data_IF_639429064002
#
_entry.id   IF_639429064002
#
_cell.length_a   1.000
_cell.length_b   1.000
_cell.length_c   1.000
_cell.angle_alpha   90.00
_cell.angle_beta   90.00
_cell.angle_gamma   90.00
#
_symmetry.space_group_name_H-M   'P 1'
#
loop_
_entity.id
_entity.type
_entity.pdbx_description
1 polymer ?
#
# COMPACT_ATOMS: atom_id res chain seq x y z
N UNK A 1 6.80 -19.21 2.24
CA UNK A 1 5.83 -18.00 1.59
C UNK A 1 4.98 -18.58 0.93
N UNK A 2 3.84 -18.81 1.56
CA UNK A 2 2.62 -19.09 0.47
C UNK A 2 2.41 -18.55 -0.64
N UNK A 3 1.88 -19.62 -1.94
CA UNK A 3 1.84 -19.37 -3.43
C UNK A 3 1.22 -17.94 -3.50
N UNK A 4 0.25 -17.13 -2.73
CA UNK A 4 0.07 -15.72 -2.77
C UNK A 4 1.21 -14.91 -2.27
N UNK A 5 1.64 -15.16 -1.20
CA UNK A 5 2.94 -14.09 -1.36
C UNK A 5 4.16 -13.59 -2.09
N UNK A 6 3.90 -15.04 -3.27
CA UNK A 6 5.22 -15.10 -4.14
C UNK A 6 5.00 -14.23 -4.94
N UNK A 7 3.77 -14.40 -5.73
CA UNK A 7 2.88 -13.74 -6.34
C UNK A 7 3.05 -12.25 -6.16
N UNK A 8 2.97 -12.08 -4.85
CA UNK A 8 2.78 -10.09 -4.55
C UNK A 8 4.04 -9.82 -4.68
N UNK A 9 4.99 -10.25 -4.07
CA UNK A 9 6.45 -9.94 -4.48
C UNK A 9 6.48 -10.13 -5.83
N UNK A 10 6.24 -10.96 -6.71
CA UNK A 10 6.68 -11.13 -7.92
C UNK A 10 5.88 -9.80 -8.96
N UNK A 11 5.08 -9.20 -7.89
CA UNK A 11 4.25 -8.20 -8.35
C UNK A 11 4.99 -6.84 -8.23
N UNK A 12 5.63 -6.96 -7.27
CA UNK A 12 6.14 -5.12 -6.64
C UNK A 12 7.76 -5.41 -7.29
N UNK A 13 8.17 -6.46 -7.65
CA UNK A 13 9.60 -6.42 -8.39
C UNK A 13 9.09 -6.38 -9.72
N UNK A 14 8.19 -6.75 -10.21
CA UNK A 14 7.76 -6.23 -11.65
C UNK A 14 8.33 -4.79 -11.89
N UNK A 15 7.59 -4.05 -10.98
CA UNK A 15 7.87 -2.33 -11.13
C UNK A 15 9.14 -2.29 -10.85
N UNK A 16 10.40 -2.23 -9.87
CA UNK A 16 11.63 -2.36 -10.52
C UNK A 16 12.26 -3.29 -11.56
N UNK A 17 11.85 -4.84 -11.92
CA UNK A 17 12.47 -4.64 -12.99
C UNK A 17 11.72 -4.03 -14.10
N UNK A 18 10.71 -3.51 -14.47
CA UNK A 18 10.68 -2.46 -15.61
C UNK A 18 11.41 -1.18 -15.72
N UNK A 19 11.60 -0.83 -14.58
CA UNK A 19 12.40 0.25 -14.46
C UNK A 19 14.00 0.47 -14.77
N UNK A 20 14.88 -1.02 -14.32
CA UNK A 20 15.84 -1.95 -14.87
C UNK A 20 16.00 -1.64 -16.31
N UNK A 21 15.09 -2.33 -17.15
CA UNK A 21 15.06 -2.76 -18.10
C UNK A 21 14.98 -1.33 -18.58
N UNK A 22 14.39 -0.16 -18.94
CA UNK A 22 14.72 0.54 -19.09
C UNK A 22 15.97 1.95 -19.14
N UNK A 23 16.23 1.37 -17.95
CA UNK A 23 18.17 2.17 -17.62
C UNK A 23 18.57 1.61 -18.90
N UNK A 24 18.24 -0.37 -18.43
CA UNK A 24 19.94 -0.72 -19.15
C UNK A 24 19.43 -0.56 -20.53
N UNK A 25 18.20 0.27 -21.51
CA UNK A 25 17.93 0.38 -22.82
C UNK A 25 18.68 2.07 -22.80
N UNK A 26 19.10 2.85 -21.88
CA UNK A 26 19.11 3.79 -22.06
C UNK A 26 18.16 4.70 -22.65
N UNK A 27 17.09 4.73 -22.04
CA UNK A 27 15.74 5.22 -21.68
C UNK A 27 15.73 6.29 -20.53
N UNK A 28 15.41 7.18 -20.28
CA UNK A 28 15.29 7.75 -19.36
C UNK A 28 13.64 6.96 -18.31
N UNK A 29 14.22 6.71 -17.12
CA UNK A 29 13.22 5.99 -16.35
C UNK A 29 11.71 6.67 -15.97
N UNK A 30 10.82 5.63 -16.32
CA UNK A 30 9.73 6.57 -15.94
C UNK A 30 8.41 5.83 -15.38
N UNK A 31 7.62 5.95 -14.63
CA UNK A 31 6.60 5.06 -13.62
C UNK A 31 5.76 5.72 -13.99
N UNK A 32 4.50 4.56 -14.44
CA UNK A 32 2.94 4.98 -14.70
C UNK A 32 2.05 4.25 -13.96
N UNK A 33 1.58 5.61 -13.29
CA UNK A 33 0.73 5.28 -12.37
C UNK A 33 -1.13 5.66 -11.73
N UNK A 34 -1.75 5.33 -12.09
CA UNK A 34 -3.18 5.47 -12.21
C UNK A 34 -3.65 6.77 -11.25
N UNK A 35 -4.06 7.51 -11.98
CA UNK A 35 -4.54 8.76 -11.37
C UNK A 35 -5.67 8.90 -10.37
N UNK A 36 -5.31 9.75 -9.03
CA UNK A 36 -6.09 9.37 -7.79
C UNK A 36 -7.04 10.68 -8.01
N UNK A 37 -7.58 11.10 -8.92
CA UNK A 37 -7.69 12.65 -8.54
C UNK A 37 -9.01 12.38 -8.81
N UNK A 38 -10.36 13.42 -8.22
CA UNK A 38 -12.38 13.15 -8.43
C UNK A 38 -12.33 12.61 -10.06
N UNK A 39 -11.91 13.38 -11.16
CA UNK A 39 -12.32 13.19 -12.07
C UNK A 39 -11.78 12.15 -12.97
N UNK A 40 -11.02 11.79 -12.09
CA UNK A 40 -10.66 10.19 -12.52
C UNK A 40 -11.42 8.81 -11.95
N UNK A 41 -12.20 9.24 -10.97
CA UNK A 41 -13.43 8.68 -10.78
C UNK A 41 -14.64 7.63 -11.59
N UNK A 42 -14.68 6.61 -11.71
CA UNK A 42 -15.96 6.62 -12.65
C UNK A 42 -17.10 5.12 -11.76
N UNK A 43 -18.18 4.82 -12.03
CA UNK A 43 -18.53 4.21 -11.20
C UNK A 43 -18.98 3.11 -12.59
N UNK A 44 -18.88 1.94 -12.25
CA UNK A 44 -18.83 0.93 -12.51
C UNK A 44 -20.58 0.26 -12.09
N UNK A 45 -20.69 0.09 -12.93
CA UNK A 45 -22.59 -0.23 -12.80
C UNK A 45 -22.73 -2.21 -12.68
N UNK A 46 -21.03 -2.92 -13.31
CA UNK A 46 -21.35 -3.79 -12.93
C UNK A 46 -20.46 -4.72 -11.45
N UNK A 47 -20.09 -4.30 -11.25
CA UNK A 47 -19.42 -4.30 -9.44
C UNK A 47 -20.35 -3.17 -8.67
N UNK A 48 -21.04 -2.25 -9.13
CA UNK A 48 -21.57 -1.43 -8.11
C UNK A 48 -20.44 -1.24 -6.84
N UNK A 49 -19.38 -0.08 -7.81
CA UNK A 49 -18.35 0.12 -7.35
C UNK A 49 -17.89 1.52 -7.88
N UNK A 50 -16.90 2.24 -7.45
CA UNK A 50 -16.33 3.33 -7.83
C UNK A 50 -15.12 2.53 -8.30
N UNK A 51 -14.40 2.77 -9.39
CA UNK A 51 -12.83 2.59 -10.08
C UNK A 51 -12.35 3.60 -10.75
N UNK A 52 -10.82 4.01 -10.49
CA UNK A 52 -10.16 4.56 -10.83
C UNK A 52 -10.69 4.71 -12.86
N UNK A 53 -10.35 5.09 -13.51
CA UNK A 53 -10.56 5.23 -14.90
C UNK A 53 -9.08 5.61 -15.53
N UNK A 54 -9.06 5.55 -16.77
CA UNK A 54 -7.85 5.44 -17.55
C UNK A 54 -6.39 6.44 -17.56
N UNK A 55 -6.98 7.18 -16.95
CA UNK A 55 -5.81 8.31 -16.72
C UNK A 55 -4.76 7.89 -15.86
N UNK A 56 -3.80 8.17 -16.56
CA UNK A 56 -2.48 8.01 -15.50
C UNK A 56 -1.56 9.25 -15.72
N UNK A 57 -0.82 9.60 -14.13
CA UNK A 57 0.08 10.52 -13.85
C UNK A 57 1.70 9.63 -14.54
N UNK A 58 2.49 10.26 -14.71
CA UNK A 58 3.62 9.95 -14.93
C UNK A 58 4.72 10.12 -14.26
N UNK A 59 5.51 9.62 -13.97
CA UNK A 59 6.82 10.00 -12.94
C UNK A 59 7.78 9.87 -13.89
N UNK A 60 8.77 10.95 -14.25
CA UNK A 60 9.87 10.80 -14.94
C UNK A 60 11.00 11.42 -13.72
N UNK A 61 11.98 10.81 -14.18
CA UNK A 61 13.05 10.68 -13.23
C UNK A 61 13.60 12.12 -13.81
N UNK A 62 14.25 12.26 -15.23
CA UNK A 62 14.97 13.70 -15.97
C UNK A 62 13.80 14.53 -15.85
N UNK A 63 12.64 14.78 -15.23
CA UNK A 63 11.69 15.89 -15.05
C UNK A 63 11.90 16.39 -13.82
N UNK A 64 12.21 18.04 -13.60
CA UNK A 64 12.84 18.43 -12.16
C UNK A 64 11.77 18.65 -11.27
N UNK A 65 10.74 18.72 -11.62
CA UNK A 65 9.26 18.53 -10.67
C UNK A 65 8.81 16.96 -10.61
N UNK A 66 9.13 16.11 -10.96
CA UNK A 66 8.80 14.85 -10.61
C UNK A 66 10.30 14.07 -10.03
N UNK A 67 11.65 14.09 -10.00
CA UNK A 67 12.35 13.59 -10.06
C UNK A 67 12.69 13.27 -8.41
N UNK A 68 11.75 14.07 -7.42
CA UNK A 68 11.91 13.80 -5.90
C UNK A 68 11.00 12.90 -5.67
N UNK A 69 9.65 12.36 -6.28
CA UNK A 69 8.62 12.07 -5.75
C UNK A 69 9.14 10.76 -7.00
N UNK A 70 9.24 10.49 -7.90
CA UNK A 70 10.03 9.02 -8.53
C UNK A 70 11.35 8.83 -7.79
N UNK A 71 11.96 9.34 -6.90
CA UNK A 71 13.14 8.35 -5.57
C UNK A 71 12.36 8.07 -4.84
N UNK A 72 11.77 9.14 -4.32
CA UNK A 72 10.74 8.59 -2.81
C UNK A 72 9.86 7.26 -3.43
N UNK A 73 9.49 6.87 -4.51
CA UNK A 73 8.50 5.79 -4.96
C UNK A 73 9.37 4.69 -4.97
N UNK A 74 10.66 4.41 -5.89
CA UNK A 74 11.30 3.71 -6.18
C UNK A 74 12.03 3.41 -4.59
N UNK A 75 12.10 4.41 -3.62
CA UNK A 75 13.06 4.20 -2.25
C UNK A 75 11.65 3.32 -1.19
N UNK A 76 10.39 3.53 -1.35
CA UNK A 76 9.52 3.29 -0.74
C UNK A 76 8.82 1.56 -1.60
N UNK A 77 9.11 2.09 -2.46
CA UNK A 77 9.16 -0.11 -3.05
C UNK A 77 10.06 -0.55 -2.74
N UNK A 78 11.71 0.05 -2.86
CA UNK A 78 12.33 -0.98 -2.15
C UNK A 78 12.55 -1.46 -0.99
N UNK A 79 12.14 -0.27 -0.19
CA UNK A 79 11.83 -0.74 1.44
C UNK A 79 10.76 -1.89 1.89
N UNK A 80 9.84 -1.88 1.09
CA UNK A 80 8.69 -2.88 1.01
C UNK A 80 8.88 -4.14 0.65
N UNK A 81 9.94 -4.11 -0.57
CA UNK A 81 10.18 -5.44 -1.07
C UNK A 81 11.28 -5.85 -0.45
N UNK A 82 12.57 -5.06 0.11
CA UNK A 82 13.12 -6.10 1.29
C UNK A 82 12.70 -6.70 2.92
N UNK A 83 11.65 -6.08 3.57
CA UNK A 83 10.87 -6.43 4.09
C UNK A 83 9.70 -7.83 3.54
N UNK A 84 9.15 -7.29 2.65
CA UNK A 84 8.58 -8.86 2.03
C UNK A 84 9.69 -9.80 1.92
N UNK A 85 10.87 -9.98 1.79
CA UNK A 85 11.58 -10.90 1.20
C UNK A 85 12.58 -10.96 2.62
N UNK A 86 12.78 -10.48 3.64
CA UNK A 86 13.15 -10.78 4.87
C UNK A 86 12.44 -10.92 5.83
N UNK A 87 10.83 -11.50 5.44
CA UNK A 87 9.60 -12.01 6.14
C UNK A 87 9.10 -11.15 7.50
N UNK A 88 9.57 -9.46 7.10
CA UNK A 88 9.03 -8.80 7.93
C UNK A 88 7.90 -8.00 7.59
N UNK A 89 6.74 -8.11 8.83
CA UNK A 89 5.59 -6.89 8.34
C UNK A 89 5.49 -5.46 9.25
N UNK A 90 5.79 -4.86 8.51
CA UNK A 90 6.04 -3.37 9.13
C UNK A 90 5.20 -2.32 8.98
N UNK A 91 4.61 -1.88 10.11
CA UNK A 91 3.82 -0.73 10.16
C UNK A 91 4.11 0.36 9.41
N UNK A 92 3.22 1.26 8.81
CA UNK A 92 3.22 2.21 8.23
C UNK A 92 4.21 3.51 8.47
N UNK A 93 4.19 3.59 10.00
CA UNK A 93 5.09 4.33 10.85
C UNK A 93 6.54 4.07 10.76
N UNK A 94 6.91 2.38 10.78
CA UNK A 94 8.56 1.87 10.65
C UNK A 94 8.77 2.15 9.35
N UNK A 95 7.90 1.79 8.41
CA UNK A 95 8.74 2.52 6.48
C UNK A 95 8.64 4.34 6.68
N UNK A 96 7.92 5.26 7.43
CA UNK A 96 8.16 6.71 7.76
C UNK A 96 9.90 6.38 7.88
N UNK A 97 10.36 5.93 9.56
CA UNK A 97 11.17 6.19 9.69
C UNK A 97 12.47 5.59 8.92
N UNK A 98 12.16 4.38 8.71
CA UNK A 98 13.26 3.68 7.86
C UNK A 98 13.77 4.34 6.05
N UNK A 99 12.87 5.20 5.70
CA UNK A 99 12.85 5.79 4.37
C UNK A 99 13.10 7.75 5.04
N UNK A 100 12.92 7.65 6.04
CA UNK A 100 13.33 9.13 6.31
C UNK A 100 15.24 9.55 6.37
N UNK A 101 15.74 9.85 5.26
CA UNK A 101 16.78 10.07 5.64
C UNK A 101 17.25 12.11 5.09
N UNK A 102 17.74 12.22 5.40
CA UNK A 102 18.66 13.89 5.38
C UNK A 102 19.51 13.73 4.26
N UNK A 103 19.28 14.84 3.38
CA UNK A 103 20.13 14.42 1.92
C UNK A 103 20.52 15.87 1.98
N UNK A 104 22.36 16.21 2.54
CA UNK A 104 22.47 17.32 2.29
C UNK A 104 23.32 17.53 1.25
N UNK A 105 23.62 18.76 0.56
CA UNK A 105 24.07 19.18 -0.50
C UNK A 105 24.83 20.16 -0.32
N UNK A 106 25.31 20.94 -1.80
CA UNK A 106 25.81 22.29 -1.77
C UNK A 106 25.20 22.09 -3.49
N UNK A 107 24.50 23.38 -3.64
CA UNK A 107 23.40 23.77 -4.89
C UNK A 107 24.45 24.61 -5.65
N UNK A 108 23.79 24.85 -7.14
CA UNK A 108 25.08 25.33 -8.25
C UNK A 108 25.57 26.83 -7.71
N UNK A 109 24.81 27.23 -6.63
CA UNK A 109 25.26 28.29 -5.92
C UNK A 109 26.30 28.81 -4.67
N UNK A 110 26.88 27.36 -4.34
CA UNK A 110 27.70 27.13 -3.31
C UNK A 110 26.91 27.44 -1.75
N UNK A 111 25.68 27.43 -1.99
CA UNK A 111 24.84 27.32 -0.28
C UNK A 111 24.47 26.21 -0.43
N UNK A 112 24.90 25.58 0.91
CA UNK A 112 24.13 24.36 2.00
C UNK A 112 23.10 24.08 1.50
N UNK A 113 22.26 23.08 0.94
CA UNK A 113 20.82 22.70 1.36
C UNK A 113 20.84 21.58 2.07
N UNK A 114 19.56 21.05 2.50
CA UNK A 114 19.21 19.98 3.51
C UNK A 114 18.00 19.51 3.17
N UNK A 115 17.75 18.28 2.50
CA UNK A 115 16.37 18.34 1.86
C UNK A 115 15.84 16.70 2.84
N UNK A 116 15.16 16.52 3.12
CA UNK A 116 14.26 15.39 3.47
C UNK A 116 13.71 14.63 2.53
N UNK A 117 13.59 13.10 2.53
CA UNK A 117 13.52 12.39 1.68
C UNK A 117 11.62 12.25 1.72
N UNK A 118 10.76 12.80 2.63
CA UNK A 118 9.83 13.29 3.07
C UNK A 118 9.34 14.27 4.21
N UNK A 119 9.17 15.09 4.72
CA UNK A 119 8.57 16.46 5.60
C UNK A 119 7.69 15.91 6.39
N UNK A 120 6.67 14.86 5.80
CA UNK A 120 5.35 14.49 6.60
C UNK A 120 5.06 12.50 6.38
N UNK A 121 4.67 12.59 7.52
CA UNK A 121 4.07 10.89 7.22
C UNK A 121 3.01 11.05 6.14
N UNK A 122 1.92 12.63 5.98
CA UNK A 122 0.92 12.26 4.88
C UNK A 122 1.85 11.94 3.37
N UNK A 123 3.18 12.92 3.27
CA UNK A 123 3.91 12.32 2.06
C UNK A 123 4.42 11.39 2.03
N UNK A 124 4.66 10.44 2.82
CA UNK A 124 5.31 8.96 2.76
C UNK A 124 3.99 7.80 2.56
N UNK A 125 2.67 8.22 3.19
CA UNK A 125 1.65 7.68 2.87
C UNK A 125 0.83 7.40 1.46
N UNK A 126 0.83 8.80 1.04
CA UNK A 126 0.77 9.21 -0.62
C UNK A 126 1.27 8.44 -1.46
N UNK A 127 2.86 7.93 -1.02
CA UNK A 127 3.71 7.24 -1.96
C UNK A 127 3.37 5.70 -1.80
N UNK A 128 2.75 5.36 -1.01
CA UNK A 128 2.61 3.91 -0.31
C UNK A 128 1.34 3.64 -1.46
N UNK A 129 -0.19 4.93 -1.23
CA UNK A 129 -0.74 5.04 -1.98
C UNK A 129 -0.84 4.59 -3.48
N UNK A 130 0.61 5.03 -4.19
CA UNK A 130 0.96 5.32 -5.33
C UNK A 130 1.37 3.83 -5.67
N UNK A 131 2.00 2.90 -5.16
CA UNK A 131 2.59 1.69 -4.92
C UNK A 131 1.39 0.65 -5.59
N UNK A 132 0.29 1.39 -4.33
CA UNK A 132 -0.82 0.30 -4.06
C UNK A 132 -1.71 0.25 -5.26
N UNK A 133 -1.96 1.28 -6.16
CA UNK A 133 -2.72 1.35 -7.71
C UNK A 133 -1.79 1.27 -8.55
N UNK A 134 -0.23 1.16 -8.57
CA UNK A 134 0.61 0.65 -10.09
C UNK A 134 0.70 -0.73 -9.43
N UNK A 135 0.65 -1.71 -8.65
CA UNK A 135 0.52 -3.19 -8.37
C UNK A 135 -0.63 -3.48 -8.56
N UNK A 136 -1.96 -2.68 -8.42
CA UNK A 136 -3.12 -3.24 -7.88
C UNK A 136 -2.94 -4.23 -6.50
N UNK A 137 -2.07 -3.82 -5.55
CA UNK A 137 -1.92 -4.74 -4.65
C UNK A 137 -2.63 -3.65 -3.08
N UNK A 138 -3.43 -4.34 -2.54
CA UNK A 138 -3.38 -3.49 -0.83
C UNK A 138 -2.31 -3.55 -0.18
N UNK A 139 -1.94 -2.34 0.86
CA UNK A 139 -0.69 -2.38 1.80
C UNK A 139 -0.89 -3.63 2.49
N UNK A 140 -2.60 -4.34 3.04
CA UNK A 140 -2.21 -5.29 3.68
C UNK A 140 -1.38 -6.74 2.85
N UNK A 141 -1.66 -6.68 1.51
CA UNK A 141 -1.07 -7.69 0.76
C UNK A 141 0.36 -7.64 0.71
N UNK A 142 0.89 -6.59 0.27
CA UNK A 142 2.38 -5.91 0.32
C UNK A 142 3.00 -6.28 1.46
N UNK A 143 2.62 -6.98 2.74
CA UNK A 143 2.99 -7.23 4.12
C UNK A 143 2.98 -5.82 5.26
N UNK A 144 2.35 -4.77 5.25
CA UNK A 144 2.49 -3.41 5.81
C UNK A 144 1.39 -3.50 6.69
N UNK A 145 1.66 -3.71 8.02
CA UNK A 145 0.77 -3.48 9.09
C UNK A 145 0.30 -2.44 9.67
N UNK A 146 -1.27 -2.33 9.95
CA UNK A 146 -1.89 -1.65 10.73
C UNK A 146 -2.29 -1.74 11.92
N UNK A 147 -2.79 -0.59 12.35
CA UNK A 147 -3.43 -0.95 14.33
C UNK A 147 -4.85 -1.30 13.59
N UNK A 148 -5.45 -2.45 14.12
CA UNK A 148 -6.61 -2.78 14.08
C UNK A 148 -7.50 -2.02 15.16
N UNK A 149 -8.61 -1.52 14.95
CA UNK A 149 -9.58 -0.93 15.68
C UNK A 149 -11.02 -1.44 15.52
N UNK A 150 -11.13 -2.18 14.01
CA UNK A 150 -12.65 -2.76 14.56
C UNK A 150 -12.66 -3.51 15.26
N UNK A 151 -14.03 -3.76 15.71
CA UNK A 151 -14.86 -5.14 16.17
C UNK A 151 -15.81 -5.25 15.74
N UNK A 152 -16.43 -6.97 15.52
CA UNK A 152 -17.64 -7.36 14.88
C UNK A 152 -18.24 -8.25 16.22
N UNK A 153 -19.47 -7.93 16.54
CA UNK A 153 -20.17 -9.01 17.32
C UNK A 153 -21.80 -8.86 16.28
N UNK A 154 -22.12 -10.33 16.17
CA UNK A 154 -23.84 -10.32 15.76
C UNK A 154 -23.42 -12.05 14.84
N UNK A 155 -24.28 -12.62 14.59
CA UNK A 155 -25.02 -13.77 13.89
C UNK A 155 -23.58 -13.83 13.12
N UNK A 156 -22.40 -14.00 12.94
CA UNK A 156 -21.35 -14.45 12.34
C UNK A 156 -20.43 -15.59 13.05
N UNK A 157 -20.22 -16.40 11.82
CA UNK A 157 -19.34 -17.47 12.53
C UNK A 157 -18.04 -17.06 11.21
N UNK A 158 -16.82 -16.83 11.61
CA UNK A 158 -15.42 -16.61 11.22
C UNK A 158 -14.38 -17.68 11.74
N UNK A 159 -13.67 -18.34 10.55
CA UNK A 159 -12.86 -19.12 10.72
C UNK A 159 -11.09 -17.91 11.10
N UNK A 160 -10.46 -17.76 12.10
CA UNK A 160 -9.17 -17.33 12.19
C UNK A 160 -8.17 -17.85 12.69
N UNK A 161 -7.13 -17.54 11.95
CA UNK A 161 -6.20 -18.50 12.13
C UNK A 161 -6.02 -20.02 12.39
N UNK A 162 -6.92 -20.61 12.00
CA UNK A 162 -6.99 -22.28 12.24
C UNK A 162 -8.37 -21.86 13.19
N UNK A 163 -8.80 -21.41 14.17
CA UNK A 163 -9.45 -21.11 15.26
C UNK A 163 -11.00 -20.73 14.71
N UNK A 164 -11.93 -21.80 14.72
CA UNK A 164 -13.52 -21.30 14.51
C UNK A 164 -14.29 -20.13 15.98
N UNK A 165 -14.54 -19.18 15.39
CA UNK A 165 -14.67 -18.10 16.15
C UNK A 165 -16.42 -17.39 16.02
N UNK A 166 -17.27 -18.03 16.34
CA UNK A 166 -18.93 -17.63 16.98
C UNK A 166 -18.36 -16.35 17.06
N UNK A 167 -18.85 -15.52 16.75
CA UNK A 167 -18.80 -13.43 16.95
C UNK A 167 -20.44 -13.20 17.33
N UNK A 168 -21.25 -14.20 17.83
CA UNK A 168 -22.25 -14.07 18.47
C UNK A 168 -22.43 -14.09 19.97
N UNK A 169 -21.34 -15.09 20.23
CA UNK A 169 -21.52 -15.86 21.58
C UNK A 169 -19.82 -15.06 22.23
N UNK A 170 -20.05 -13.64 21.96
CA UNK A 170 -18.87 -12.97 22.91
C UNK A 170 -19.13 -12.42 24.61
N UNK A 171 -20.18 -12.58 24.89
CA UNK A 171 -20.76 -11.65 26.15
C UNK A 171 -21.20 -9.91 26.11
N UNK A 172 -19.99 -9.73 26.89
CA UNK A 172 -19.57 -7.74 26.90
C UNK A 172 -18.87 -7.74 25.74
N UNK A 173 -17.80 -8.88 25.06
CA UNK A 173 -17.00 -8.52 24.20
C UNK A 173 -17.80 -8.51 22.94
N UNK A 174 -16.05 -8.19 22.25
CA UNK A 174 -16.71 -8.79 20.54
C UNK A 174 -15.25 -9.26 20.25
N UNK A 175 -15.46 -9.65 18.68
CA UNK A 175 -14.21 -10.26 18.05
C UNK A 175 -13.47 -8.90 17.55
N UNK A 176 -12.22 -8.81 17.89
CA UNK A 176 -11.38 -7.72 17.24
C UNK A 176 -11.12 -8.21 15.68
N UNK A 177 -11.13 -7.61 14.94
CA UNK A 177 -10.42 -7.88 13.02
C UNK A 177 -9.45 -7.70 13.24
N UNK A 178 -8.80 -8.98 12.73
CA UNK A 178 -7.03 -8.96 12.68
C UNK A 178 -6.87 -8.10 11.55
N UNK A 179 -5.61 -7.07 11.74
CA UNK A 179 -4.76 -6.20 10.95
C UNK A 179 -4.94 -6.43 9.20
N UNK A 180 -5.05 -8.19 8.87
CA UNK A 180 -5.25 -8.71 7.56
C UNK A 180 -6.64 -9.25 7.35
N UNK A 181 -7.87 -8.73 6.81
CA UNK A 181 -8.75 -8.98 6.90
C UNK A 181 -9.20 -10.15 6.36
N UNK A 182 -7.91 -10.15 4.98
CA UNK A 182 -8.28 -11.47 3.65
C UNK A 182 -7.67 -12.91 4.62
N UNK A 183 -7.16 -12.71 5.43
CA UNK A 183 -6.84 -13.88 6.53
C UNK A 183 -8.04 -14.63 7.23
N UNK A 184 -9.76 -13.65 7.50
CA UNK A 184 -10.82 -14.52 7.91
C UNK A 184 -11.63 -14.90 6.61
N UNK A 185 -11.65 -16.33 7.34
CA UNK A 185 -12.84 -17.07 6.52
C UNK A 185 -14.12 -16.64 7.12
N UNK A 186 -14.87 -16.48 6.35
CA UNK A 186 -16.47 -16.19 6.35
C UNK A 186 -17.23 -18.01 6.28
N UNK A 187 -17.94 -18.26 7.34
CA UNK A 187 -18.27 -19.85 7.67
C UNK A 187 -19.18 -19.59 7.43
N UNK A 188 -20.23 -18.93 8.26
CA UNK A 188 -21.72 -18.74 8.50
C UNK A 188 -21.71 -17.24 8.91
N UNK A 189 -23.10 -16.66 8.06
CA UNK A 189 -23.37 -15.27 8.11
C UNK A 189 -25.19 -15.53 8.09
N UNK A 190 -25.71 -15.15 9.23
CA UNK A 190 -27.15 -15.14 9.63
C UNK A 190 -27.47 -13.65 9.72
N UNK A 191 -27.33 -12.71 9.34
CA UNK A 191 -27.62 -11.54 8.82
C UNK A 191 -28.26 -10.73 7.85
N UNK A 192 -29.42 -9.68 7.82
CA UNK A 192 -30.58 -9.48 6.85
C UNK A 192 -29.16 -8.04 6.82
N UNK A 193 -28.73 -7.12 7.23
CA UNK A 193 -27.91 -6.44 7.37
C UNK A 193 -26.96 -6.08 8.11
N UNK A 194 -26.10 -5.28 7.92
CA UNK A 194 -25.15 -4.73 8.46
C UNK A 194 -24.46 -3.75 8.74
N UNK A 195 -24.98 -3.13 10.49
CA UNK A 195 -24.54 -1.79 10.94
C UNK A 195 -23.83 -1.38 11.65
N UNK A 196 -22.71 -0.04 11.16
CA UNK A 196 -21.61 0.45 11.04
C UNK A 196 -22.04 1.11 12.21
N UNK A 197 -21.31 1.28 13.42
CA UNK A 197 -21.41 2.40 14.09
C UNK A 197 -20.50 3.14 14.28
N UNK A 198 -19.57 4.40 14.03
CA UNK A 198 -18.61 5.27 14.72
C UNK A 198 -18.09 5.59 16.44
#
# INVERSE_FOLDING_TARGET
MSVDEMRVLEALEALGRRLRDQILKGEPPALEIPARTLANVVWDPKSKMLRLGPRKLRREFLDMGEAKKFMQTVLMLSLIVRARREGDYPTIRDLYYAGKHTIEYVDEHGRRRREETWDSQRESDSVIQDIEVATGLLREHMGILHDTKGKIVGRLIVRSAGDVIDCSRMGDGAYSIPPNPDSLEILEVDAEYVLVIE
#
